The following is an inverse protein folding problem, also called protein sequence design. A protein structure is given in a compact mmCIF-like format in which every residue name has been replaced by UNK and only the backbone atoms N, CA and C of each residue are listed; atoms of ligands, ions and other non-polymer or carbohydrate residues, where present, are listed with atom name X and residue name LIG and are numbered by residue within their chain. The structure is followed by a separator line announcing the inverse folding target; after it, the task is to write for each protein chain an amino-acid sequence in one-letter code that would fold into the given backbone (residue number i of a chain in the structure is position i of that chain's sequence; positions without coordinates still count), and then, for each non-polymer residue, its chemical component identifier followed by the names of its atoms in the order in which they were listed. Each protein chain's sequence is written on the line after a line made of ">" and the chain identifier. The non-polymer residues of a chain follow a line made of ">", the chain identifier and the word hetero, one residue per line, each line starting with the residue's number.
data_IF_074371214047
#
_entry.id   IF_074371214047
#
_cell.length_a   1.000
_cell.length_b   1.000
_cell.length_c   1.000
_cell.angle_alpha   90.00
_cell.angle_beta   90.00
_cell.angle_gamma   90.00
#
_symmetry.space_group_name_H-M   'P 1'
#
loop_
_entity.id
_entity.type
_entity.pdbx_description
1 polymer ?
#
# COMPACT_ATOMS: atom_id res chain seq x y z
N UNK A 1 -22.53 -5.42 9.77
CA UNK A 1 -22.73 -4.71 9.91
C UNK A 1 -20.68 -4.38 10.75
N UNK A 2 -20.34 -4.82 9.57
CA UNK A 2 -18.71 -4.80 10.21
C UNK A 2 -17.74 -3.83 9.86
N UNK A 3 -17.97 -3.21 8.40
CA UNK A 3 -17.35 -2.32 7.82
C UNK A 3 -16.84 -0.71 8.14
N UNK A 4 -17.82 -0.01 8.81
CA UNK A 4 -17.54 1.14 10.04
C UNK A 4 -16.84 1.33 10.86
N UNK A 5 -16.24 0.10 11.16
CA UNK A 5 -15.68 -0.02 12.28
C UNK A 5 -14.12 0.35 12.20
N UNK A 6 -13.24 1.02 13.06
CA UNK A 6 -11.59 1.52 12.71
C UNK A 6 -11.02 0.59 12.71
N UNK A 7 -11.23 -0.76 12.77
CA UNK A 7 -10.36 -2.12 12.50
C UNK A 7 -10.98 -2.56 11.01
N UNK A 8 -12.49 -2.56 10.78
CA UNK A 8 -13.05 -2.42 9.94
C UNK A 8 -12.04 -2.10 8.25
N UNK A 9 -11.93 -0.34 8.63
CA UNK A 9 -11.55 0.14 8.01
C UNK A 9 -10.07 0.15 7.52
N UNK A 10 -9.26 -0.41 8.83
CA UNK A 10 -7.95 -0.59 8.75
C UNK A 10 -7.56 -1.88 8.02
N UNK A 11 -8.49 -2.85 8.33
CA UNK A 11 -8.28 -4.55 7.48
C UNK A 11 -8.82 -4.15 6.00
N UNK A 12 -9.55 -3.10 5.43
CA UNK A 12 -9.84 -2.80 4.40
C UNK A 12 -8.55 -2.03 3.19
N UNK A 13 -8.23 -1.11 4.06
CA UNK A 13 -6.91 -0.58 3.65
C UNK A 13 -5.80 -0.93 3.26
N UNK A 14 -5.58 -2.32 4.00
CA UNK A 14 -4.51 -3.68 3.74
C UNK A 14 -5.15 -4.39 2.35
N UNK A 15 -5.96 -4.46 2.46
CA UNK A 15 -6.65 -5.65 1.37
C UNK A 15 -6.87 -4.47 -0.04
N UNK A 16 -7.04 -3.86 0.26
CA UNK A 16 -6.88 -2.71 -0.95
C UNK A 16 -5.72 -2.15 -1.48
N UNK A 17 -4.87 -1.77 -1.04
CA UNK A 17 -3.25 -2.07 -0.83
C UNK A 17 -2.65 -2.97 -1.43
N UNK A 18 -2.82 -4.42 -0.85
CA UNK A 18 -2.43 -5.55 -2.24
C UNK A 18 -3.17 -5.92 -3.44
N UNK A 19 -4.15 -5.85 -3.17
CA UNK A 19 -5.07 -5.51 -4.37
C UNK A 19 -4.52 -4.31 -5.66
N UNK A 20 -4.06 -3.39 -4.79
CA UNK A 20 -3.39 -2.18 -6.25
C UNK A 20 -1.64 -2.80 -6.47
N UNK A 21 -1.41 -2.97 -5.32
CA UNK A 21 -0.38 -3.51 -5.54
C UNK A 21 0.03 -4.41 -6.94
N UNK A 22 -0.55 -5.43 -6.40
CA UNK A 22 -0.46 -6.35 -7.67
C UNK A 22 -1.20 -6.12 -8.58
N UNK A 23 -2.40 -5.00 -8.78
CA UNK A 23 -2.41 -4.94 -10.36
C UNK A 23 -1.57 -4.09 -10.54
N UNK A 24 -1.26 -3.02 -10.10
CA UNK A 24 0.30 -2.62 -11.07
C UNK A 24 1.20 -2.94 -11.00
N UNK A 25 1.74 -4.31 -10.26
CA UNK A 25 2.69 -5.06 -10.58
C UNK A 25 2.41 -5.90 -12.34
N UNK A 26 0.96 -6.13 -12.32
CA UNK A 26 1.05 -7.15 -13.69
C UNK A 26 1.02 -5.77 -15.00
N UNK A 27 -0.25 -5.10 -14.65
CA UNK A 27 -0.33 -3.82 -15.83
C UNK A 27 1.27 -3.28 -16.49
N UNK A 28 1.81 -2.92 -14.87
CA UNK A 28 3.40 -2.22 -15.29
C UNK A 28 3.91 -3.44 -16.04
N UNK A 29 4.46 -4.88 -15.74
CA UNK A 29 5.16 -5.78 -16.16
C UNK A 29 6.31 -5.65 -15.24
N UNK A 30 6.25 -5.09 -13.93
CA UNK A 30 7.36 -4.81 -13.19
C UNK A 30 6.54 -4.93 -11.96
N UNK A 31 7.92 -5.06 -11.34
CA UNK A 31 7.98 -5.07 -9.60
C UNK A 31 6.97 -4.31 -8.70
N UNK A 32 5.90 -4.71 -7.84
CA UNK A 32 4.90 -3.28 -7.54
C UNK A 32 5.20 -3.46 -5.58
N UNK A 33 5.44 -2.67 -4.99
CA UNK A 33 5.19 -2.91 -3.23
C UNK A 33 4.14 -2.46 -2.56
N UNK A 34 3.73 -3.56 -1.16
CA UNK A 34 3.15 -2.55 -0.44
C UNK A 34 3.80 -1.95 0.70
N UNK A 35 4.16 -0.79 1.34
CA UNK A 35 4.94 -0.52 2.10
C UNK A 35 4.37 -0.08 3.70
N UNK A 36 4.11 -0.61 4.52
CA UNK A 36 3.48 0.12 6.03
C UNK A 36 4.46 0.69 6.88
N UNK A 37 4.60 1.66 7.54
CA UNK A 37 5.55 2.54 8.46
C UNK A 37 4.74 3.23 8.98
N UNK A 38 4.94 3.77 10.90
CA UNK A 38 4.78 4.88 11.18
C UNK A 38 4.60 5.84 10.70
N UNK A 39 3.03 6.43 11.06
CA UNK A 39 2.84 7.93 11.14
C UNK A 39 3.98 9.06 11.25
N UNK A 40 4.47 9.99 10.73
CA UNK A 40 5.17 10.63 10.81
C UNK A 40 4.70 11.94 11.77
N UNK A 41 3.83 12.12 12.25
CA UNK A 41 3.18 13.19 12.79
C UNK A 41 1.61 12.91 13.88
N UNK A 42 2.10 11.52 14.10
CA UNK A 42 1.39 10.86 15.28
C UNK A 42 1.29 9.60 15.69
N UNK A 43 -0.13 9.15 15.57
CA UNK A 43 -0.25 7.33 16.83
C UNK A 43 -0.83 7.02 14.89
N UNK A 44 -0.70 5.46 15.29
CA UNK A 44 -0.76 4.74 13.57
C UNK A 44 -0.06 4.83 12.76
N UNK A 45 -0.35 4.35 11.72
CA UNK A 45 0.75 3.46 10.63
C UNK A 45 -0.06 4.01 9.00
N UNK A 46 0.99 4.42 8.16
CA UNK A 46 0.46 4.90 7.07
C UNK A 46 0.98 3.15 6.39
N UNK A 47 0.14 3.27 5.20
CA UNK A 47 0.00 1.92 4.08
C UNK A 47 -0.03 2.50 2.62
N UNK A 48 1.02 2.35 1.68
CA UNK A 48 0.85 2.71 0.53
C UNK A 48 1.36 1.12 -0.93
N UNK A 49 0.93 1.78 -1.74
CA UNK A 49 1.13 0.74 -2.60
C UNK A 49 1.77 1.05 -4.06
N UNK A 50 3.11 1.02 -4.57
CA UNK A 50 3.25 1.63 -5.93
C UNK A 50 4.51 0.97 -5.88
N UNK A 51 5.29 1.30 -7.42
CA UNK A 51 6.52 0.69 -8.23
C UNK A 51 7.62 1.17 -7.31
N UNK A 52 7.74 1.72 -5.75
CA UNK A 52 8.71 1.90 -5.14
C UNK A 52 9.96 3.01 -6.01
N UNK A 53 9.25 4.02 -5.63
CA UNK A 53 10.59 5.60 -6.11
C UNK A 53 10.72 6.47 -4.85
N UNK A 54 11.47 6.23 -4.00
CA UNK A 54 11.95 7.32 -3.05
C UNK A 54 11.53 8.74 -3.24
N UNK A 55 10.99 9.37 -2.73
CA UNK A 55 10.73 10.90 -2.46
C UNK A 55 10.13 11.86 -3.67
N UNK A 56 9.13 12.34 -3.53
CA UNK A 56 8.64 13.71 -4.42
C UNK A 56 9.04 14.71 -3.68
N UNK A 57 10.32 15.03 -4.18
CA UNK A 57 11.18 15.73 -3.91
C UNK A 57 10.87 16.94 -4.98
N UNK A 58 10.19 18.30 -4.36
CA UNK A 58 10.20 19.63 -4.79
C UNK A 58 9.64 19.71 -6.22
N UNK A 59 8.21 20.28 -6.69
CA UNK A 59 7.66 21.20 -7.44
C UNK A 59 7.70 22.69 -6.50
N UNK A 60 9.20 23.18 -6.90
CA UNK A 60 9.33 25.17 -6.69
C UNK A 60 9.17 25.54 -7.83
N UNK A 61 8.01 25.49 -8.43
CA UNK A 61 7.51 26.17 -10.24
C UNK A 61 8.11 27.92 -9.60
N UNK A 62 8.56 28.34 -9.72
CA UNK A 62 8.84 29.86 -9.36
C UNK A 62 9.88 30.05 -10.21
N UNK A 63 10.13 30.62 -11.28
CA UNK A 63 10.93 31.71 -12.34
C UNK A 63 9.69 31.86 -13.42
N UNK A 64 9.75 32.71 -13.42
CA UNK A 64 8.70 33.82 -14.42
C UNK A 64 9.37 35.08 -15.08
N UNK A 65 10.27 34.88 -15.65
CA UNK A 65 11.02 36.56 -16.31
C UNK A 65 10.35 36.37 -17.70
N UNK A 66 10.34 37.55 -18.02
CA UNK A 66 9.24 37.89 -19.33
C UNK A 66 9.94 37.88 -20.48
N UNK A 67 8.83 37.81 -21.70
CA UNK A 67 9.52 38.15 -23.40
C UNK A 67 10.25 37.37 -24.03
N UNK A 68 9.15 36.86 -24.94
CA UNK A 68 9.53 37.77 -26.62
C UNK A 68 8.93 36.62 -27.62
N UNK A 69 7.98 36.91 -28.11
CA UNK A 69 6.95 36.55 -29.53
C UNK A 69 7.41 35.94 -30.84
N UNK A 70 7.63 34.70 -31.38
CA UNK A 70 7.36 34.55 -32.61
C UNK A 70 7.30 33.26 -33.24
N UNK A 71 6.64 32.85 -34.10
CA UNK A 71 6.84 31.63 -34.64
C UNK A 71 6.36 30.04 -35.00
N UNK A 72 5.54 29.47 -35.08
CA UNK A 72 4.80 28.28 -35.55
C UNK A 72 6.19 27.49 -36.01
N UNK A 73 5.83 25.95 -35.09
CA UNK A 73 5.82 24.80 -35.28
C UNK A 73 4.83 23.89 -34.81
N UNK A 74 3.68 23.34 -35.20
CA UNK A 74 2.48 22.49 -34.62
C UNK A 74 3.07 21.17 -34.66
N UNK A 75 4.14 21.05 -34.27
CA UNK A 75 4.15 18.97 -33.94
C UNK A 75 2.87 19.05 -32.88
N UNK A 76 2.48 17.86 -33.38
CA UNK A 76 1.57 17.44 -32.49
C UNK A 76 2.09 17.36 -31.33
N UNK A 77 1.68 17.70 -29.60
CA UNK A 77 1.55 17.71 -28.96
C UNK A 77 1.83 15.99 -28.02
N UNK A 78 2.92 15.23 -28.02
CA UNK A 78 2.28 13.75 -27.44
C UNK A 78 1.22 13.90 -26.63
N UNK A 79 0.39 13.06 -26.95
CA UNK A 79 -0.80 12.77 -25.59
C UNK A 79 -0.55 12.30 -24.78
N UNK A 80 -0.87 12.99 -23.63
CA UNK A 80 -0.45 12.52 -22.16
C UNK A 80 -0.82 10.94 -22.11
N UNK A 81 0.65 10.65 -21.80
CA UNK A 81 0.45 9.16 -21.62
C UNK A 81 -0.05 8.96 -20.54
N UNK A 82 -1.24 7.71 -20.31
CA UNK A 82 -2.15 7.70 -19.46
C UNK A 82 -0.84 7.56 -18.19
N UNK A 83 -1.51 8.32 -16.85
CA UNK A 83 -0.86 8.39 -15.71
C UNK A 83 -0.55 6.99 -15.18
N UNK A 84 0.41 6.09 -15.67
CA UNK A 84 0.76 5.11 -15.29
C UNK A 84 0.62 4.94 -13.60
N UNK A 85 -0.31 4.41 -13.02
CA UNK A 85 -0.05 4.34 -11.37
C UNK A 85 0.02 4.95 -10.57
N UNK A 86 -1.36 5.86 -10.35
CA UNK A 86 -1.67 6.53 -9.45
C UNK A 86 -1.50 5.22 -8.02
N UNK A 87 -0.50 5.50 -7.28
CA UNK A 87 0.05 4.72 -6.01
C UNK A 87 -1.36 4.85 -4.95
N UNK A 88 -1.59 3.38 -4.29
CA UNK A 88 -2.44 3.86 -3.52
C UNK A 88 -2.28 4.34 -1.92
N UNK A 89 -2.63 4.83 -1.16
CA UNK A 89 -2.42 5.62 0.11
C UNK A 89 -3.53 5.31 1.02
N UNK A 90 -3.30 4.72 1.92
CA UNK A 90 -4.26 4.59 3.25
C UNK A 90 -3.69 4.58 4.25
N UNK A 91 -4.57 4.21 5.33
CA UNK A 91 -4.23 4.71 6.89
C UNK A 91 -4.88 2.99 7.63
N UNK A 92 -3.83 2.60 8.64
CA UNK A 92 -4.10 2.11 9.53
C UNK A 92 -4.84 3.12 11.40
N UNK A 93 -5.94 3.10 11.50
CA UNK A 93 -6.20 3.66 12.53
C UNK A 93 -5.74 3.65 13.81
N UNK A 94 -5.43 5.40 14.37
CA UNK A 94 -4.28 5.17 15.61
C UNK A 94 -5.17 4.21 17.00
N UNK A 95 -6.46 3.59 16.58
CA UNK A 95 -6.86 3.09 17.68
C UNK A 95 -6.96 1.71 17.14
N UNK A 96 -6.11 1.06 16.11
CA UNK A 96 -5.58 -0.25 16.19
C UNK A 96 -4.51 -0.28 15.99
N UNK A 97 -4.34 -1.63 17.14
CA UNK A 97 -2.85 -2.04 17.02
C UNK A 97 -2.16 -3.41 16.12
N UNK A 98 -1.58 -3.21 15.32
CA UNK A 98 -0.61 -4.02 14.96
C UNK A 98 -0.05 -5.13 16.16
N UNK A 99 -0.32 -6.58 15.86
CA UNK A 99 -0.28 -7.37 16.97
C UNK A 99 0.87 -8.87 16.42
N UNK A 100 0.44 -8.81 15.09
CA UNK A 100 1.51 -9.79 14.43
C UNK A 100 1.85 -9.39 12.93
N UNK A 101 2.67 -9.12 12.31
CA UNK A 101 3.65 -8.90 10.93
C UNK A 101 4.40 -10.18 10.65
N UNK A 102 4.29 -10.87 9.63
CA UNK A 102 5.08 -11.82 8.84
C UNK A 102 4.97 -11.51 7.35
N UNK A 103 6.51 -11.84 6.92
CA UNK A 103 6.85 -11.19 4.92
C UNK A 103 8.02 -12.09 5.19
N UNK A 104 7.45 -13.07 4.26
CA UNK A 104 8.60 -14.51 3.77
C UNK A 104 9.46 -15.15 5.28
N UNK A 105 8.07 -15.60 5.92
CA UNK A 105 8.61 -15.80 7.53
C UNK A 105 9.29 -15.60 8.37
N UNK A 106 9.41 -14.06 8.09
CA UNK A 106 10.57 -13.10 9.14
C UNK A 106 9.27 -12.36 9.83
N UNK A 107 9.56 -11.73 11.03
CA UNK A 107 9.01 -10.55 12.02
C UNK A 107 9.56 -9.34 11.50
N UNK A 108 9.19 -9.05 11.55
CA UNK A 108 9.42 -7.47 11.08
C UNK A 108 9.40 -6.63 12.06
N UNK A 109 8.48 -6.56 12.87
CA UNK A 109 7.72 -5.71 13.91
C UNK A 109 8.69 -4.42 14.72
N UNK A 110 9.73 -4.82 14.56
CA UNK A 110 10.62 -3.91 15.07
C UNK A 110 11.24 -3.09 13.98
N UNK A 111 11.02 -3.19 12.78
CA UNK A 111 11.49 -2.31 11.18
C UNK A 111 10.69 -1.27 11.30
N UNK A 112 10.96 -0.36 11.30
CA UNK A 112 10.88 0.93 10.72
C UNK A 112 9.94 0.88 9.80
N UNK A 113 9.94 0.47 8.82
CA UNK A 113 9.08 -0.09 7.16
C UNK A 113 9.07 -1.35 7.01
N UNK A 114 8.16 -2.10 6.76
CA UNK A 114 8.07 -3.58 6.39
C UNK A 114 7.43 -3.15 4.45
N UNK A 115 7.76 -4.14 3.95
CA UNK A 115 8.02 -3.84 2.43
C UNK A 115 7.49 -5.50 2.29
N UNK A 116 6.27 -5.46 1.51
CA UNK A 116 5.58 -6.75 0.71
C UNK A 116 5.69 -6.53 -0.70
N UNK A 117 6.47 -7.36 -1.54
CA UNK A 117 6.28 -7.40 -3.12
C UNK A 117 5.52 -8.05 -3.84
N UNK A 118 5.18 -7.74 -5.25
CA UNK A 118 4.03 -8.26 -5.87
C UNK A 118 4.84 -8.41 -7.37
N UNK A 119 4.87 -9.29 -7.75
CA UNK A 119 5.90 -9.42 -9.19
C UNK A 119 4.50 -9.73 -10.14
N UNK A 120 5.47 -9.24 -11.72
CA UNK A 120 4.28 -9.24 -12.84
C UNK A 120 3.70 -10.15 -13.13
N UNK A 121 3.93 -11.52 -12.88
CA UNK A 121 2.74 -12.81 -12.86
C UNK A 121 1.60 -12.72 -12.09
N UNK A 122 1.76 -12.06 -11.39
CA UNK A 122 0.57 -12.03 -10.10
C UNK A 122 0.61 -12.67 -8.91
N UNK A 123 2.27 -13.30 -8.63
CA UNK A 123 2.55 -13.61 -7.76
C UNK A 123 2.82 -12.71 -6.21
N UNK A 124 2.99 -12.55 -5.02
CA UNK A 124 3.72 -12.27 -4.29
C UNK A 124 4.49 -12.76 -3.38
N UNK A 125 4.88 -11.87 -2.04
CA UNK A 125 5.84 -12.11 -0.98
C UNK A 125 4.50 -13.23 -0.02
N UNK A 126 5.24 -13.82 0.89
CA UNK A 126 4.44 -14.48 1.84
C UNK A 126 4.10 -13.12 2.75
N UNK A 127 2.88 -12.44 2.72
CA UNK A 127 2.40 -11.98 3.83
C UNK A 127 0.88 -12.37 5.18
N UNK A 128 1.54 -12.12 6.08
CA UNK A 128 0.44 -12.23 7.04
C UNK A 128 0.39 -10.64 8.02
N UNK A 129 -0.57 -10.53 8.71
CA UNK A 129 -0.41 -8.68 9.56
C UNK A 129 -1.85 -9.22 10.29
N UNK A 130 -1.59 -9.25 11.82
CA UNK A 130 -2.45 -9.64 12.45
C UNK A 130 -3.22 -8.11 13.25
N UNK A 131 -3.99 -7.31 13.39
CA UNK A 131 -4.59 -6.50 14.00
C UNK A 131 -5.99 -6.01 14.66
N UNK A 132 -5.97 -5.40 15.71
CA UNK A 132 -7.09 -5.32 16.98
C UNK A 132 -7.17 -4.18 16.97
N UNK A 133 -8.52 -3.62 17.57
CA UNK A 133 -8.94 -2.59 18.31
C UNK A 133 -8.55 -2.56 19.88
N UNK A 134 -8.12 -1.11 19.85
CA UNK A 134 -7.46 -1.16 21.54
C UNK A 134 -8.38 -1.66 22.11
N UNK A 135 -9.59 -0.21 22.14
CA UNK A 135 -10.29 0.23 22.67
C UNK A 135 -11.61 -0.68 22.29
N UNK A 136 -11.70 -1.77 21.24
CA UNK A 136 -13.08 -2.57 20.80
C UNK A 136 -13.56 -3.96 20.94
N UNK A 137 -14.50 -4.56 20.60
CA UNK A 137 -13.89 -6.10 20.48
C UNK A 137 -13.34 -7.16 20.89
N UNK A 138 -11.75 -6.61 20.93
CA UNK A 138 -10.58 -6.79 21.92
C UNK A 138 -10.21 -7.79 20.77
N UNK A 139 -11.03 -8.33 19.62
CA UNK A 139 -10.56 -9.52 18.98
C UNK A 139 -9.47 -8.92 17.60
N UNK A 140 -8.98 -10.34 17.42
CA UNK A 140 -7.65 -10.26 17.20
C UNK A 140 -8.39 -10.81 15.61
N UNK A 141 -7.90 -10.17 14.29
CA UNK A 141 -8.34 -10.52 12.74
C UNK A 141 -7.16 -10.08 12.10
N UNK A 142 -6.98 -10.93 11.54
CA UNK A 142 -5.51 -11.03 10.28
C UNK A 142 -6.06 -10.83 8.61
N UNK A 143 -5.22 -10.23 8.04
CA UNK A 143 -5.11 -10.53 6.68
C UNK A 143 -3.97 -11.11 6.24
N UNK A 144 -4.22 -12.14 5.68
CA UNK A 144 -3.39 -13.02 4.60
C UNK A 144 -3.24 -13.21 3.27
N UNK A 145 -1.90 -12.86 2.77
CA UNK A 145 -1.88 -13.05 1.27
C UNK A 145 -1.43 -14.52 0.68
N UNK A 146 -2.18 -14.96 -0.05
CA UNK A 146 -1.80 -16.40 -0.83
C UNK A 146 -0.50 -15.71 -1.73
N UNK A 147 0.40 -16.33 -1.57
CA UNK A 147 1.85 -15.96 -2.62
C UNK A 147 1.55 -16.76 -3.52
N UNK A 148 1.20 -17.46 -4.13
CA UNK A 148 0.93 -18.22 -5.46
C UNK A 148 -0.15 -17.32 -6.46
N UNK A 149 -1.52 -16.57 -5.84
CA UNK A 149 -2.24 -15.66 -6.37
C UNK A 149 -2.20 -14.61 -6.34
N UNK A 150 -1.79 -13.76 -5.83
CA UNK A 150 -1.38 -12.90 -4.58
C UNK A 150 -2.84 -12.14 -4.45
N UNK A 151 -3.79 -12.92 -4.01
CA UNK A 151 -5.41 -12.90 -3.21
C UNK A 151 -4.59 -12.41 -2.18
N UNK A 152 -5.27 -11.51 -0.90
CA UNK A 152 -5.84 -11.07 -0.06
C UNK A 152 -6.99 -11.61 0.65
N UNK A 153 -7.03 -12.65 2.19
CA UNK A 153 -8.16 -12.63 2.70
C UNK A 153 -7.90 -12.08 4.34
N UNK A 154 -9.69 -12.08 4.43
CA UNK A 154 -9.13 -11.28 6.11
C UNK A 154 -9.87 -13.16 6.65
N UNK A 155 -8.98 -13.93 7.79
CA UNK A 155 -8.84 -14.72 8.22
C UNK A 155 -8.75 -14.54 10.10
N UNK A 156 -9.82 -15.53 10.97
CA UNK A 156 -10.07 -15.24 12.31
C UNK A 156 -8.48 -15.88 12.31
N UNK A 157 -8.43 -15.98 14.27
CA UNK A 157 -7.58 -16.69 14.68
C UNK A 157 -7.10 -18.23 14.61
N UNK A 158 -8.50 -18.53 14.90
CA UNK A 158 -9.18 -20.22 14.32
C UNK A 158 -8.17 -20.59 13.01
N UNK A 159 -8.71 -19.64 11.85
CA UNK A 159 -8.56 -20.15 11.03
C UNK A 159 -6.87 -20.09 10.26
N UNK A 160 -5.90 -19.22 11.09
CA UNK A 160 -4.51 -19.08 11.00
C UNK A 160 -3.65 -20.47 11.79
N UNK A 161 -4.22 -20.70 12.56
CA UNK A 161 -3.70 -21.73 13.49
C UNK A 161 -3.95 -23.10 13.23
N UNK A 162 -4.99 -23.41 12.40
CA UNK A 162 -5.03 -24.59 11.58
C UNK A 162 -4.57 -25.24 10.37
N UNK A 163 -3.12 -24.43 9.96
CA UNK A 163 -2.49 -24.69 9.33
C UNK A 163 -1.26 -25.34 9.43
#
# INVERSE_FOLDING_TARGET
>A
QGNRSPLGESLNAVMEACAAARRQAILTGSTSRVTIRGAEEGTGFIISAGSGGSKSSAQKDGDINSDMAGFLDETPRPAPKPSAGAGFSGRIHDEVAIHFIAVNFNDPMDEDQVEVKFYSNGTSDEFTIGMRHEYGDAVLRFVQLDSVTGLAYIKTEDEILQR
#
